data_IF_917448086915
#
_entry.id   IF_917448086915
#
_cell.length_a   1.000
_cell.length_b   1.000
_cell.length_c   1.000
_cell.angle_alpha   90.00
_cell.angle_beta   90.00
_cell.angle_gamma   90.00
#
_symmetry.space_group_name_H-M   'P 1'
#
loop_
_entity.id
_entity.type
_entity.pdbx_description
1 polymer ?
#
# COMPACT_ATOMS: atom_id res chain seq x y z
N UNK A 1 -57.35 -7.53 21.48
CA UNK A 1 -56.50 -6.80 21.92
C UNK A 1 -54.66 -7.02 21.69
N UNK A 2 -54.50 -6.93 20.48
CA UNK A 2 -52.83 -7.33 19.92
C UNK A 2 -52.40 -6.31 20.17
N UNK A 3 -51.01 -6.07 20.56
CA UNK A 3 -50.11 -5.23 20.07
C UNK A 3 -49.40 -5.51 19.56
N UNK A 4 -49.07 -5.04 18.18
CA UNK A 4 -47.83 -5.02 17.18
C UNK A 4 -46.75 -4.36 18.10
N UNK A 5 -45.83 -5.02 18.12
CA UNK A 5 -44.13 -4.65 18.54
C UNK A 5 -43.51 -4.06 17.29
N UNK A 6 -43.19 -2.81 17.19
CA UNK A 6 -42.11 -2.46 16.04
C UNK A 6 -40.99 -2.95 16.83
N UNK A 7 -40.00 -3.55 16.05
CA UNK A 7 -38.87 -3.96 16.15
C UNK A 7 -38.05 -2.82 14.77
N UNK A 8 -37.80 -1.40 15.49
CA UNK A 8 -36.75 -0.56 15.09
C UNK A 8 -35.28 -1.26 15.42
N UNK A 9 -34.68 -1.92 14.38
CA UNK A 9 -33.36 -2.19 14.12
C UNK A 9 -32.34 -1.07 13.97
N UNK A 10 -31.66 -0.24 14.89
CA UNK A 10 -30.76 0.66 15.43
C UNK A 10 -29.67 0.31 13.94
N UNK A 11 -29.86 0.66 12.80
CA UNK A 11 -28.61 0.98 11.85
C UNK A 11 -27.28 2.02 12.44
N UNK A 12 -26.81 1.02 13.81
CA UNK A 12 -25.73 2.40 13.94
C UNK A 12 -24.45 2.65 12.28
N UNK A 13 -24.67 3.32 11.10
CA UNK A 13 -23.75 3.48 10.85
C UNK A 13 -22.82 4.40 11.17
N UNK A 14 -22.06 3.17 11.27
CA UNK A 14 -20.43 4.18 11.44
C UNK A 14 -20.19 5.14 10.51
N UNK A 15 -19.19 6.31 11.38
CA UNK A 15 -19.22 7.24 10.27
C UNK A 15 -18.27 6.45 9.16
N UNK A 16 -18.62 6.71 7.61
CA UNK A 16 -17.87 6.88 6.82
C UNK A 16 -16.42 8.04 6.15
N UNK A 17 -15.87 8.03 7.45
CA UNK A 17 -14.46 8.93 6.69
C UNK A 17 -13.75 7.98 6.91
N UNK A 18 -12.79 7.85 5.74
CA UNK A 18 -11.90 6.85 5.42
C UNK A 18 -10.66 7.95 6.38
N UNK A 19 -10.47 7.35 7.25
CA UNK A 19 -8.95 8.09 7.63
C UNK A 19 -8.05 7.51 7.19
N UNK A 20 -7.15 8.18 7.28
CA UNK A 20 -5.71 8.11 6.13
C UNK A 20 -4.92 7.40 7.71
N UNK A 21 -4.61 6.23 6.96
CA UNK A 21 -3.82 5.56 8.26
C UNK A 21 -1.94 6.44 8.15
N UNK A 22 -1.68 6.25 9.72
CA UNK A 22 -0.66 6.55 10.19
C UNK A 22 0.62 6.20 9.07
N UNK A 23 0.74 4.79 8.68
CA UNK A 23 1.56 4.44 7.60
C UNK A 23 1.30 5.65 6.55
N UNK A 24 0.53 5.27 6.20
CA UNK A 24 0.27 6.14 4.78
C UNK A 24 0.86 7.42 5.23
N UNK A 25 0.43 8.27 5.95
CA UNK A 25 0.81 9.21 6.13
C UNK A 25 2.41 9.72 6.35
N UNK A 26 2.93 8.80 7.20
CA UNK A 26 4.29 8.53 6.81
C UNK A 26 5.02 8.41 6.06
N UNK A 27 4.38 7.38 5.33
CA UNK A 27 4.84 7.46 3.80
C UNK A 27 4.59 8.60 2.62
N UNK A 28 3.43 9.22 3.08
CA UNK A 28 3.27 10.39 1.85
C UNK A 28 4.59 11.58 2.37
N UNK A 29 4.93 11.99 3.66
CA UNK A 29 5.77 12.36 4.53
C UNK A 29 7.09 12.29 4.02
N UNK A 30 7.60 11.06 2.96
CA UNK A 30 8.72 10.28 2.63
C UNK A 30 8.76 10.93 1.12
N UNK A 31 7.71 11.62 -0.02
CA UNK A 31 7.71 11.74 -0.94
C UNK A 31 8.56 12.37 -1.55
N UNK A 32 9.52 12.62 -3.05
CA UNK A 32 10.64 13.17 -3.18
C UNK A 32 12.21 12.01 -2.95
N UNK A 33 11.96 11.86 -1.42
CA UNK A 33 12.84 10.46 -1.63
C UNK A 33 13.68 9.86 -2.59
N UNK A 34 14.89 9.79 -3.26
CA UNK A 34 15.11 9.20 -4.12
C UNK A 34 16.68 9.08 -3.87
N UNK A 35 16.98 7.73 -5.16
CA UNK A 35 18.32 6.75 -4.73
C UNK A 35 19.61 7.57 -5.56
N UNK A 36 19.64 9.00 -5.65
CA UNK A 36 19.90 9.54 -6.33
C UNK A 36 21.02 10.32 -5.33
N UNK A 37 20.06 11.26 -4.92
CA UNK A 37 20.20 12.42 -4.01
C UNK A 37 20.51 11.96 -2.85
N UNK A 38 19.12 10.97 -2.05
CA UNK A 38 19.47 10.44 -1.12
C UNK A 38 19.76 9.08 -0.60
N UNK A 39 20.70 8.61 -1.62
CA UNK A 39 21.30 7.29 -1.35
C UNK A 39 21.64 6.96 -0.14
N UNK A 40 22.43 7.68 0.40
CA UNK A 40 22.64 7.24 2.24
C UNK A 40 21.86 7.12 2.90
N UNK A 41 20.93 8.02 2.88
CA UNK A 41 19.82 7.79 3.82
C UNK A 41 18.31 6.75 3.60
N UNK A 42 18.63 6.20 2.37
CA UNK A 42 17.78 4.96 1.94
C UNK A 42 18.72 3.94 2.03
N UNK A 43 20.23 3.96 1.96
CA UNK A 43 20.86 2.97 2.32
C UNK A 43 20.68 2.78 4.07
N UNK A 44 20.54 3.51 5.00
CA UNK A 44 20.76 3.28 6.26
C UNK A 44 19.00 2.71 6.78
N UNK A 45 17.99 3.60 5.94
CA UNK A 45 16.49 3.08 6.34
C UNK A 45 16.03 1.79 5.99
N UNK A 46 16.73 1.17 4.48
CA UNK A 46 16.31 0.23 4.33
C UNK A 46 16.99 -1.24 3.94
N UNK A 47 18.24 -0.47 4.53
CA UNK A 47 19.73 -1.73 5.03
C UNK A 47 19.79 -2.58 3.22
N UNK A 48 20.14 -1.35 2.09
CA UNK A 48 20.28 -2.43 1.05
C UNK A 48 21.13 -1.33 0.18
N UNK A 49 21.57 -1.50 -1.11
CA UNK A 49 22.02 -0.43 -2.06
C UNK A 49 20.83 0.18 -2.93
N UNK A 50 20.24 1.30 -2.81
CA UNK A 50 18.96 1.44 -3.54
C UNK A 50 19.61 1.78 -5.25
N UNK A 51 20.57 1.69 -5.39
CA UNK A 51 21.16 1.86 -7.08
C UNK A 51 21.34 0.38 -7.74
N UNK A 52 21.06 -0.50 -6.60
CA UNK A 52 21.73 -1.82 -7.20
C UNK A 52 20.29 -2.96 -6.80
N UNK A 53 19.54 -2.54 -6.27
CA UNK A 53 18.40 -3.35 -5.64
C UNK A 53 17.42 -2.26 -5.72
N UNK A 54 15.86 -3.44 -5.99
CA UNK A 54 14.40 -2.56 -6.38
C UNK A 54 14.17 -2.63 -4.75
N UNK A 55 13.62 -1.73 -4.95
CA UNK A 55 13.50 -1.13 -3.30
C UNK A 55 11.56 -0.79 -2.74
N UNK A 56 10.77 -0.96 -3.93
CA UNK A 56 9.72 -1.06 -3.52
C UNK A 56 9.21 -1.84 -2.19
N UNK A 57 9.06 -3.05 -2.19
CA UNK A 57 9.16 -3.97 -1.29
C UNK A 57 10.03 -3.46 0.06
N UNK A 58 11.05 -3.13 -0.03
CA UNK A 58 12.00 -2.37 1.26
C UNK A 58 11.19 -1.66 1.91
N UNK A 59 10.91 -0.41 1.22
CA UNK A 59 10.06 0.94 1.60
C UNK A 59 8.78 0.00 2.23
N UNK A 60 7.86 -0.56 1.54
CA UNK A 60 7.01 -0.81 2.37
C UNK A 60 7.06 -1.80 3.82
N UNK A 61 8.46 -2.48 3.88
CA UNK A 61 8.13 -3.40 5.03
C UNK A 61 9.02 -2.26 5.95
N UNK A 62 9.63 -1.20 5.50
CA UNK A 62 10.05 -0.24 6.87
C UNK A 62 8.65 1.32 6.57
N UNK A 63 8.63 1.08 6.19
CA UNK A 63 7.19 2.29 6.95
C UNK A 63 6.33 1.38 7.77
N UNK A 64 6.07 -0.04 7.12
CA UNK A 64 4.82 -0.68 8.20
C UNK A 64 5.50 -1.24 9.69
N UNK A 65 7.13 -1.50 9.64
CA UNK A 65 7.91 -2.08 10.83
C UNK A 65 7.62 -0.80 11.36
N UNK A 66 7.82 0.99 11.18
CA UNK A 66 7.79 1.73 11.74
C UNK A 66 6.82 2.05 13.01
N UNK A 67 5.71 1.50 12.14
CA UNK A 67 4.42 1.70 13.26
C UNK A 67 3.66 0.01 13.52
N UNK A 68 4.53 -0.19 13.51
CA UNK A 68 4.48 -2.11 14.40
C UNK A 68 3.70 -2.97 13.77
N UNK A 69 3.31 -2.83 12.60
CA UNK A 69 2.44 -3.38 11.40
C UNK A 69 3.20 -5.13 11.39
N UNK A 70 2.45 -5.40 10.54
CA UNK A 70 3.44 -6.84 10.10
C UNK A 70 3.60 -6.35 8.76
N UNK A 71 4.87 -7.35 8.94
CA UNK A 71 5.95 -6.94 7.72
C UNK A 71 5.80 -8.55 6.68
N UNK A 72 6.58 -8.55 5.88
CA UNK A 72 6.92 -9.80 4.86
C UNK A 72 8.45 -10.30 5.08
N UNK A 73 9.28 -9.14 5.61
CA UNK A 73 10.54 -9.25 5.55
C UNK A 73 11.26 -9.39 4.08
N UNK A 74 10.50 -9.59 3.12
CA UNK A 74 10.76 -9.93 1.31
C UNK A 74 11.12 -8.21 0.72
N UNK A 75 12.53 -8.62 -0.04
CA UNK A 75 12.57 -7.49 -1.46
C UNK A 75 11.23 -8.22 -2.49
N UNK A 76 10.98 -9.02 -2.26
CA UNK A 76 9.37 -9.39 -3.19
C UNK A 76 8.40 -8.74 -3.23
N UNK A 77 7.63 -8.12 -4.08
CA UNK A 77 6.64 -7.02 -3.76
C UNK A 77 5.41 -8.24 -4.13
N UNK A 78 5.43 -9.35 -4.79
CA UNK A 78 4.17 -10.46 -4.20
C UNK A 78 4.71 -11.32 -2.95
N UNK A 79 5.33 -10.82 -1.79
CA UNK A 79 5.72 -11.35 -0.90
C UNK A 79 4.27 -10.62 -0.26
N UNK A 80 3.65 -9.14 -0.47
CA UNK A 80 2.95 -8.97 0.33
C UNK A 80 1.23 -9.42 -0.03
N UNK A 81 1.40 -10.49 -0.78
CA UNK A 81 -0.01 -11.04 -0.96
C UNK A 81 -0.53 -12.28 0.35
N UNK A 82 0.15 -12.50 1.06
CA UNK A 82 -0.18 -12.80 2.44
C UNK A 82 0.02 -11.95 3.83
N UNK A 83 -0.01 -10.70 3.67
CA UNK A 83 -0.54 -9.93 4.54
C UNK A 83 -1.42 -9.17 4.62
N UNK A 84 -2.42 -9.29 6.01
CA UNK A 84 -3.60 -9.38 6.29
C UNK A 84 -4.08 -10.00 5.68
N UNK A 85 -5.79 -9.33 5.06
CA UNK A 85 -7.20 -10.11 4.73
C UNK A 85 -7.08 -9.50 2.81
N UNK A 86 -7.43 -10.00 1.92
CA UNK A 86 -7.78 -9.56 0.82
C UNK A 86 -9.07 -8.64 0.78
N UNK A 87 -9.12 -7.77 0.29
CA UNK A 87 -10.26 -6.55 -0.06
C UNK A 87 -10.41 -6.01 -1.60
N UNK A 88 -11.69 -6.48 -2.18
CA UNK A 88 -11.91 -6.00 -3.48
C UNK A 88 -12.49 -4.23 -3.40
N UNK A 89 -12.50 -4.01 -2.27
CA UNK A 89 -12.80 -2.74 -2.38
C UNK A 89 -11.69 -1.93 -1.43
N UNK A 90 -10.73 -1.64 -2.06
CA UNK A 90 -9.73 -0.70 -1.69
C UNK A 90 -9.95 0.58 -0.72
N UNK A 91 -9.41 1.19 0.43
CA UNK A 91 -9.31 2.23 0.87
C UNK A 91 -8.07 2.77 0.79
N UNK A 92 -7.83 4.16 1.33
CA UNK A 92 -6.87 4.88 1.59
C UNK A 92 -6.13 3.83 2.87
N UNK A 93 -4.73 3.64 2.41
CA UNK A 93 -3.70 2.81 2.90
C UNK A 93 -4.05 1.36 2.88
N UNK A 94 -4.61 1.42 2.19
CA UNK A 94 -4.46 -0.22 1.61
C UNK A 94 -3.16 -0.62 1.06
N UNK A 95 -3.04 -1.82 0.87
CA UNK A 95 -1.43 -2.31 -0.29
C UNK A 95 -2.06 -2.98 -1.26
N UNK A 96 -1.59 -2.37 -2.46
CA UNK A 96 -1.79 -2.76 -3.77
C UNK A 96 -0.99 -3.65 -3.93
N UNK A 97 -0.84 -4.82 -4.80
CA UNK A 97 0.42 -5.47 -4.93
C UNK A 97 -0.15 -5.50 -6.79
N UNK A 98 1.04 -5.15 -7.59
CA UNK A 98 0.67 -5.45 -9.08
C UNK A 98 1.50 -6.60 -9.79
N UNK A 99 1.44 -6.90 -10.98
CA UNK A 99 2.36 -7.90 -11.83
C UNK A 99 2.90 -6.58 -12.33
N UNK A 100 4.58 -6.93 -12.81
CA UNK A 100 5.30 -6.15 -13.74
C UNK A 100 6.04 -7.16 -14.98
N UNK A 101 5.32 -6.77 -15.95
CA UNK A 101 5.88 -8.04 -17.03
C UNK A 101 5.40 -9.31 -17.11
N UNK A 102 6.00 -9.91 -18.20
CA UNK A 102 5.54 -11.73 -17.95
C UNK A 102 6.20 -12.27 -16.97
N UNK A 103 7.39 -12.17 -16.08
CA UNK A 103 7.88 -12.98 -15.35
C UNK A 103 7.15 -13.12 -13.87
N UNK A 104 6.73 -14.06 -13.47
CA UNK A 104 6.10 -14.76 -12.68
C UNK A 104 6.73 -14.10 -11.28
N UNK A 105 7.98 -13.74 -10.79
CA UNK A 105 8.00 -13.20 -9.88
C UNK A 105 8.11 -11.94 -9.94
N UNK A 106 8.23 -11.11 -10.62
CA UNK A 106 7.87 -9.59 -11.03
C UNK A 106 6.80 -8.59 -10.39
N UNK A 107 7.13 -7.70 -9.54
CA UNK A 107 5.83 -6.71 -9.41
C UNK A 107 6.36 -5.61 -8.72
N UNK A 108 5.29 -4.87 -8.37
CA UNK A 108 5.61 -3.73 -7.66
C UNK A 108 4.47 -3.70 -6.31
N UNK A 109 4.76 -2.89 -5.31
CA UNK A 109 3.30 -3.15 -4.12
C UNK A 109 4.16 -1.64 -3.92
N UNK A 110 2.75 -0.90 -3.15
CA UNK A 110 2.51 0.54 -2.80
C UNK A 110 0.68 0.38 -2.19
N UNK A 111 0.82 1.57 -1.48
CA UNK A 111 -0.50 2.03 -0.33
C UNK A 111 -1.17 2.80 -1.82
N UNK A 112 -3.13 2.39 -1.62
CA UNK A 112 -3.62 3.08 -2.34
C UNK A 112 -3.63 4.09 -2.02
N UNK A 113 -4.01 5.34 -3.07
CA UNK A 113 -4.57 6.96 -2.68
C UNK A 113 -5.36 7.47 -3.48
N UNK A 114 -6.59 6.71 -3.84
CA UNK A 114 -7.37 6.54 -4.70
C UNK A 114 -7.09 6.57 -6.18
N UNK A 115 -8.43 6.24 -7.23
CA UNK A 115 -8.41 5.81 -8.64
C UNK A 115 -9.33 6.22 -9.21
N UNK A 116 -9.05 6.45 -10.62
CA UNK A 116 -10.30 6.41 -11.80
C UNK A 116 -11.05 5.57 -11.90
N UNK A 117 -11.40 5.40 -13.12
CA UNK A 117 -12.02 4.33 -14.21
C UNK A 117 -11.09 3.33 -14.14
N UNK A 118 -9.81 3.71 -14.74
CA UNK A 118 -8.82 2.58 -15.19
C UNK A 118 -7.84 2.63 -14.34
N UNK A 119 -7.26 3.24 -13.70
CA UNK A 119 -6.09 3.18 -12.78
C UNK A 119 -6.38 3.94 -11.45
N UNK A 120 -5.60 2.91 -10.20
CA UNK A 120 -5.52 3.37 -9.40
C UNK A 120 -4.06 4.61 -9.36
N UNK A 121 -3.96 5.44 -7.60
CA UNK A 121 -3.42 5.94 -7.75
C UNK A 121 -2.72 5.88 -6.49
N UNK A 122 -1.36 5.17 -6.71
CA UNK A 122 -0.32 4.81 -5.72
C UNK A 122 0.98 5.67 -5.08
N UNK A 123 1.04 4.96 -3.69
CA UNK A 123 2.62 5.87 -3.00
C UNK A 123 2.81 4.46 -2.69
N UNK A 124 4.33 4.81 -3.28
CA UNK A 124 5.46 4.10 -2.88
C UNK A 124 6.82 4.25 -3.10
N UNK A 125 7.62 3.05 -3.01
CA UNK A 125 9.02 3.69 -3.37
C UNK A 125 9.52 2.94 -4.62
N UNK A 126 10.68 3.21 -4.72
CA UNK A 126 11.10 2.98 -6.14
C UNK A 126 10.33 3.10 -7.57
N UNK A 127 9.63 4.24 -7.52
CA UNK A 127 8.97 4.36 -8.16
C UNK A 127 9.82 5.97 -9.02
N UNK A 128 10.09 5.19 -10.34
CA UNK A 128 11.26 5.97 -10.85
C UNK A 128 12.13 6.30 -10.18
N UNK A 129 12.75 5.64 -9.33
CA UNK A 129 13.83 5.31 -8.40
C UNK A 129 13.78 6.66 -7.22
N UNK A 130 12.09 6.77 -7.12
CA UNK A 130 11.57 7.19 -5.77
C UNK A 130 10.53 7.01 -4.95
N UNK A 131 10.19 7.65 -3.62
CA UNK A 131 9.30 7.40 -3.43
C UNK A 131 8.27 8.76 -3.84
N UNK A 132 6.98 8.38 -4.68
CA UNK A 132 6.14 9.33 -4.94
C UNK A 132 4.83 8.57 -5.23
N UNK A 133 4.00 9.22 -5.78
CA UNK A 133 2.47 9.10 -6.43
C UNK A 133 2.65 8.83 -7.65
N UNK A 134 2.10 7.38 -8.35
CA UNK A 134 1.78 7.00 -9.50
C UNK A 134 0.32 6.29 -10.44
N UNK A 135 -0.13 6.29 -11.23
CA UNK A 135 -0.96 5.48 -12.10
C UNK A 135 -0.27 4.31 -12.49
N UNK A 136 -1.10 3.16 -11.59
CA UNK A 136 -0.79 2.01 -12.23
C UNK A 136 -2.51 1.46 -12.89
N UNK A 137 -2.32 0.73 -13.96
CA UNK A 137 -4.11 0.42 -14.55
C UNK A 137 -4.44 -0.88 -13.54
N UNK A 138 -5.61 -0.57 -13.63
CA UNK A 138 -6.27 -1.28 -12.76
C UNK A 138 -6.21 -3.17 -13.46
N UNK A 139 -5.68 -3.10 -15.04
CA UNK A 139 -5.53 -4.74 -15.10
C UNK A 139 -3.85 -5.24 -14.65
N UNK A 140 -3.00 -4.39 -14.20
CA UNK A 140 -1.82 -5.23 -13.16
C UNK A 140 -2.66 -5.20 -11.86
N UNK A 141 -3.18 -5.11 -11.19
CA UNK A 141 -3.72 -5.34 -10.24
C UNK A 141 -3.89 -6.62 -9.73
N UNK A 142 -2.64 -7.38 -8.95
CA UNK A 142 -3.11 -8.94 -8.47
C UNK A 142 -4.18 -9.21 -7.06
N UNK A 143 -3.94 -8.43 -6.28
CA UNK A 143 -4.34 -8.28 -5.52
C UNK A 143 -4.30 -6.84 -4.43
N UNK A 144 -5.38 -6.27 -3.49
CA UNK A 144 -5.25 -5.45 -2.27
C UNK A 144 -5.53 -6.16 -1.56
N UNK A 145 -4.43 -5.54 0.11
CA UNK A 145 -4.90 -6.03 1.03
C UNK A 145 -4.95 -4.82 2.13
N UNK A 146 -5.60 -5.57 3.29
CA UNK A 146 -5.70 -4.55 4.02
C UNK A 146 -5.32 -5.53 5.46
N UNK A 147 -4.34 -4.45 6.20
CA UNK A 147 -3.87 -5.53 7.48
C UNK A 147 -4.62 -5.25 8.82
#
# INVERSE_FOLDING_TARGET
MFRKLLMVAAVVAAPVHAEVTPELAYAHGMIGINERDDKFLLKALLNLDPTETSWCAAFMNYVLEKHGEKTTGSLLAKSFLKIGEETFEPTLGDILVFSRGTEEWKGHVGFYMGETEDTYWVLGGNQSNAVSIKQYTKSRLISARRY
#
